data_IF_256521197180
#
_entry.id   IF_256521197180
#
_cell.length_a   1.000
_cell.length_b   1.000
_cell.length_c   1.000
_cell.angle_alpha   90.00
_cell.angle_beta   90.00
_cell.angle_gamma   90.00
#
_symmetry.space_group_name_H-M   'P 1'
#
loop_
_entity.id
_entity.type
_entity.pdbx_description
1 polymer ?
#
# COMPACT_ATOMS: atom_id res chain seq x y z
N UNK A 1 11.63 -0.93 -31.41
CA UNK A 1 10.95 -2.05 -30.59
C UNK A 1 11.62 -3.00 -29.74
N UNK A 2 11.15 -3.05 -28.69
CA UNK A 2 11.60 -3.96 -27.33
C UNK A 2 11.14 -5.05 -27.19
N UNK A 3 11.51 -6.40 -27.11
CA UNK A 3 10.93 -7.37 -26.44
C UNK A 3 10.64 -7.29 -25.23
N UNK A 4 9.81 -8.12 -24.62
CA UNK A 4 9.53 -8.47 -22.97
C UNK A 4 11.03 -8.05 -21.92
N UNK A 5 11.84 -9.05 -22.64
CA UNK A 5 13.31 -8.64 -21.75
C UNK A 5 13.61 -7.79 -21.67
N UNK A 6 13.99 -6.55 -22.63
CA UNK A 6 14.09 -5.28 -22.69
C UNK A 6 13.71 -4.58 -22.19
N UNK A 7 12.16 -4.84 -22.43
CA UNK A 7 10.88 -3.79 -21.66
C UNK A 7 11.20 -4.08 -20.13
N UNK A 8 11.61 -4.59 -19.57
CA UNK A 8 11.86 -5.35 -18.69
C UNK A 8 12.73 -4.48 -17.99
N UNK A 9 13.97 -4.79 -18.53
CA UNK A 9 15.45 -4.08 -18.08
C UNK A 9 15.66 -3.00 -17.96
N UNK A 10 14.57 -1.77 -18.96
CA UNK A 10 14.59 -0.61 -19.41
C UNK A 10 13.68 0.08 -18.33
N UNK A 11 12.83 -0.92 -17.90
CA UNK A 11 11.66 -0.28 -17.06
C UNK A 11 11.74 -0.63 -15.09
N UNK A 12 12.84 -1.91 -15.76
CA UNK A 12 13.18 -2.22 -13.99
C UNK A 12 11.98 -3.08 -13.26
N UNK A 13 11.15 -3.69 -14.32
CA UNK A 13 10.31 -4.65 -13.85
C UNK A 13 10.94 -6.27 -14.09
N UNK A 14 10.06 -7.06 -14.09
CA UNK A 14 10.19 -8.58 -14.07
C UNK A 14 9.94 -8.99 -15.40
N UNK A 15 9.97 -9.48 -15.92
CA UNK A 15 9.49 -9.88 -17.56
C UNK A 15 8.33 -10.92 -17.23
N UNK A 16 7.66 -11.28 -15.67
CA UNK A 16 6.26 -11.55 -15.67
C UNK A 16 5.63 -10.40 -15.35
N UNK A 17 6.25 -9.35 -14.65
CA UNK A 17 5.29 -8.01 -14.30
C UNK A 17 4.83 -7.65 -16.24
N UNK A 18 5.80 -7.37 -16.95
CA UNK A 18 5.52 -6.66 -18.01
C UNK A 18 4.46 -7.88 -18.68
N UNK A 19 4.51 -8.78 -18.85
CA UNK A 19 3.39 -9.57 -18.88
C UNK A 19 2.67 -9.96 -18.58
N UNK A 20 2.14 -9.85 -17.41
CA UNK A 20 1.08 -9.48 -16.42
C UNK A 20 0.35 -8.11 -17.03
N UNK A 21 1.07 -7.26 -16.76
CA UNK A 21 0.35 -5.71 -17.01
C UNK A 21 -0.19 -5.85 -18.74
N UNK A 22 0.51 -6.37 -19.58
CA UNK A 22 0.00 -6.49 -20.64
C UNK A 22 -1.35 -7.25 -20.83
N UNK A 23 -1.31 -8.03 -20.53
CA UNK A 23 -2.52 -8.99 -20.05
C UNK A 23 -3.90 -8.76 -19.52
N UNK A 24 -3.38 -7.77 -18.51
CA UNK A 24 -4.36 -7.02 -18.08
C UNK A 24 -4.93 -5.73 -18.45
N UNK A 25 -4.24 -5.44 -19.74
CA UNK A 25 -4.45 -4.37 -20.87
C UNK A 25 -4.26 -2.77 -20.10
N UNK A 26 -3.43 -2.92 -19.43
CA UNK A 26 -2.34 -1.27 -18.94
C UNK A 26 -1.56 -1.12 -19.72
N UNK A 27 -1.27 -1.68 -20.98
CA UNK A 27 -0.35 -0.87 -21.85
C UNK A 27 -0.92 -1.37 -23.30
N UNK A 28 -1.63 0.04 -23.05
CA UNK A 28 -2.56 0.11 -24.89
C UNK A 28 -1.79 -0.07 -26.04
N UNK A 29 -0.30 0.18 -26.33
CA UNK A 29 -0.20 0.28 -27.33
C UNK A 29 1.40 -0.91 -28.02
N UNK A 30 0.72 -2.54 -26.90
CA UNK A 30 1.47 -3.14 -26.87
C UNK A 30 1.70 -4.09 -28.65
N UNK A 31 2.22 -4.28 -29.70
CA UNK A 31 1.99 -5.04 -30.79
C UNK A 31 2.57 -6.36 -30.75
N UNK A 32 2.34 -7.02 -31.34
CA UNK A 32 2.36 -8.83 -31.98
C UNK A 32 3.06 -8.75 -32.97
N UNK A 33 4.30 -9.53 -33.38
CA UNK A 33 5.11 -9.95 -34.69
C UNK A 33 4.17 -10.82 -35.01
N UNK A 34 4.50 -11.23 -35.89
CA UNK A 34 3.83 -12.49 -37.11
C UNK A 34 4.44 -13.99 -36.76
N UNK A 35 4.81 -13.94 -35.33
CA UNK A 35 5.05 -15.18 -34.74
C UNK A 35 4.49 -15.18 -32.80
N UNK A 36 3.51 -14.09 -32.77
CA UNK A 36 2.91 -13.62 -31.98
C UNK A 36 3.68 -13.38 -30.27
N UNK A 37 5.00 -12.73 -30.87
CA UNK A 37 5.99 -12.26 -29.86
C UNK A 37 5.42 -10.38 -29.62
N UNK A 38 4.96 -10.27 -28.30
CA UNK A 38 5.16 -9.13 -27.82
C UNK A 38 6.14 -8.49 -28.03
N UNK A 39 6.01 -6.92 -28.65
CA UNK A 39 6.83 -6.51 -29.00
C UNK A 39 6.59 -4.68 -28.42
N UNK A 40 7.16 -3.69 -27.83
CA UNK A 40 6.74 -3.01 -27.25
C UNK A 40 7.78 -1.78 -27.88
N UNK A 41 7.00 -0.58 -28.03
CA UNK A 41 7.49 0.56 -28.65
C UNK A 41 8.01 1.52 -27.14
N UNK A 42 7.63 2.81 -27.66
CA UNK A 42 8.46 3.93 -26.86
C UNK A 42 7.38 4.29 -25.74
N UNK A 43 6.32 4.52 -26.75
CA UNK A 43 4.98 4.42 -25.84
C UNK A 43 4.33 3.78 -25.18
N UNK A 44 4.81 2.36 -25.22
CA UNK A 44 5.02 0.92 -24.52
C UNK A 44 5.09 0.72 -23.30
N UNK A 45 6.81 1.75 -22.99
CA UNK A 45 7.43 1.62 -22.74
C UNK A 45 7.11 2.83 -21.29
N UNK A 46 7.06 3.95 -21.47
CA UNK A 46 6.21 4.90 -21.47
C UNK A 46 4.91 4.65 -20.05
N UNK A 47 4.28 3.99 -20.85
CA UNK A 47 2.62 3.00 -20.14
C UNK A 47 3.30 2.23 -19.45
N UNK A 48 4.29 1.08 -19.67
CA UNK A 48 4.87 0.76 -18.01
C UNK A 48 5.26 1.39 -16.88
N UNK A 49 6.25 2.49 -17.31
CA UNK A 49 6.73 3.47 -16.20
C UNK A 49 5.85 4.09 -15.79
N UNK A 50 4.47 4.33 -16.08
CA UNK A 50 3.49 4.74 -15.34
C UNK A 50 2.53 3.89 -14.62
N UNK A 51 1.99 2.47 -15.11
CA UNK A 51 1.62 1.65 -14.49
C UNK A 51 2.38 1.21 -13.31
N UNK A 52 4.45 1.25 -13.30
CA UNK A 52 4.72 1.01 -12.52
C UNK A 52 4.91 1.74 -10.99
N UNK A 53 4.54 3.23 -11.41
CA UNK A 53 4.65 3.97 -10.64
C UNK A 53 3.13 3.97 -9.32
N UNK A 54 2.04 4.01 -11.02
CA UNK A 54 0.83 4.01 -9.61
C UNK A 54 0.71 2.96 -8.70
N UNK A 55 1.78 1.50 -9.33
CA UNK A 55 1.27 0.31 -8.35
C UNK A 55 2.48 0.45 -7.35
N UNK A 56 3.45 0.99 -7.23
CA UNK A 56 4.22 1.70 -6.54
C UNK A 56 3.20 2.58 -5.12
N UNK A 57 2.73 3.69 -5.47
CA UNK A 57 1.70 4.12 -5.08
C UNK A 57 0.36 3.67 -4.60
N UNK A 58 0.36 2.82 -4.28
CA UNK A 58 -0.73 1.21 -3.93
C UNK A 58 -1.64 1.55 -4.38
N UNK A 59 -1.86 1.61 -5.77
CA UNK A 59 -3.06 1.78 -6.52
C UNK A 59 -3.46 0.69 -6.95
N UNK A 60 -4.33 -0.48 -7.06
CA UNK A 60 -4.84 -1.34 -7.31
C UNK A 60 -4.56 -1.75 -8.51
N UNK A 61 -4.67 -2.99 -9.13
CA UNK A 61 -4.84 -3.39 -10.74
C UNK A 61 -6.15 -2.65 -11.27
N UNK A 62 -7.05 -3.06 -10.53
CA UNK A 62 -8.24 -2.72 -11.38
C UNK A 62 -8.40 -0.79 -11.45
N UNK A 63 -7.97 -0.11 -10.18
CA UNK A 63 -7.72 1.37 -10.27
C UNK A 63 -7.28 1.95 -11.62
N UNK A 64 -6.07 1.15 -11.52
CA UNK A 64 -4.83 1.29 -12.89
C UNK A 64 -5.64 1.30 -14.35
N UNK A 65 -6.44 0.28 -14.15
CA UNK A 65 -7.10 -0.13 -15.35
C UNK A 65 -7.99 0.56 -15.83
N UNK A 66 -8.95 1.06 -14.78
CA UNK A 66 -10.13 2.48 -14.74
C UNK A 66 -9.02 3.59 -15.22
N UNK A 67 -7.65 3.95 -15.16
CA UNK A 67 -7.24 5.23 -15.42
C UNK A 67 -6.75 5.00 -16.82
N UNK A 68 -6.75 3.80 -16.96
CA UNK A 68 -5.79 3.69 -18.98
C UNK A 68 -7.02 3.74 -19.10
N UNK A 69 -8.34 3.17 -19.24
CA UNK A 69 -9.21 3.23 -19.82
C UNK A 69 -10.44 4.59 -20.17
N UNK A 70 -9.96 5.60 -19.16
CA UNK A 70 -10.23 6.88 -19.20
C UNK A 70 -9.29 7.35 -19.77
N UNK A 71 -8.22 7.64 -19.71
CA UNK A 71 -6.78 7.92 -21.11
C UNK A 71 -7.53 7.53 -22.20
N UNK A 72 -7.48 6.60 -22.36
CA UNK A 72 -7.84 5.83 -23.83
C UNK A 72 -9.54 6.31 -24.87
N UNK A 73 -10.38 7.11 -23.49
CA UNK A 73 -11.55 7.52 -24.10
C UNK A 73 -11.11 9.36 -24.05
N UNK A 74 -10.01 9.36 -23.79
CA UNK A 74 -9.39 11.22 -24.36
C UNK A 74 -9.82 12.02 -23.39
N UNK A 75 -9.63 13.26 -23.71
CA UNK A 75 -9.59 14.69 -23.14
C UNK A 75 -11.25 14.77 -21.99
N UNK A 76 -12.21 14.23 -22.90
CA UNK A 76 -13.51 14.72 -21.95
C UNK A 76 -13.37 13.99 -20.79
N UNK A 77 -12.42 12.99 -20.37
CA UNK A 77 -12.40 11.98 -19.07
C UNK A 77 -11.50 12.75 -18.14
N UNK A 78 -10.96 14.04 -18.37
CA UNK A 78 -10.00 14.78 -17.58
C UNK A 78 -10.32 15.16 -16.73
N UNK A 79 -11.54 15.24 -16.02
CA UNK A 79 -12.47 15.84 -14.89
C UNK A 79 -11.87 14.47 -14.03
N UNK A 80 -12.49 12.89 -14.51
CA UNK A 80 -13.23 11.93 -13.65
C UNK A 80 -11.57 11.55 -13.60
N UNK A 81 -10.61 11.64 -14.59
CA UNK A 81 -9.07 11.06 -13.91
C UNK A 81 -8.22 11.74 -13.01
N UNK A 82 -8.42 13.20 -12.87
CA UNK A 82 -7.96 14.27 -11.80
C UNK A 82 -8.91 13.88 -10.45
N UNK A 83 -10.10 13.49 -10.31
CA UNK A 83 -11.12 12.75 -9.38
C UNK A 83 -10.16 11.46 -9.11
N UNK A 84 -9.97 10.40 -9.59
CA UNK A 84 -9.64 9.63 -9.22
C UNK A 84 -7.84 9.61 -8.55
N UNK A 85 -6.29 10.88 -9.24
CA UNK A 85 -5.68 10.80 -8.89
C UNK A 85 -5.90 11.65 -7.55
N UNK A 86 -6.71 12.01 -7.31
CA UNK A 86 -7.07 12.87 -6.06
C UNK A 86 -7.39 11.99 -4.44
N UNK A 87 -8.42 10.68 -4.78
CA UNK A 87 -8.46 9.96 -4.19
C UNK A 87 -7.53 8.99 -4.05
N UNK A 88 -6.93 8.56 -4.87
CA UNK A 88 -5.40 7.91 -4.13
C UNK A 88 -4.48 8.42 -3.91
N UNK A 89 -4.36 10.05 -4.14
CA UNK A 89 -3.50 10.60 -3.27
C UNK A 89 -3.89 10.95 -1.70
N UNK A 90 -4.85 11.12 -1.33
CA UNK A 90 -5.68 10.90 -0.14
C UNK A 90 -5.26 9.70 0.67
N UNK A 91 -5.64 8.55 0.41
CA UNK A 91 -5.44 6.91 0.44
C UNK A 91 -3.79 7.30 1.20
N UNK A 92 -3.09 7.64 0.07
CA UNK A 92 -1.66 7.17 0.63
C UNK A 92 -1.09 7.98 1.53
N UNK A 93 -1.92 9.67 1.61
CA UNK A 93 -1.08 10.57 2.72
C UNK A 93 -2.13 9.80 4.40
N UNK A 94 -3.00 9.08 4.11
CA UNK A 94 -3.53 8.62 5.51
C UNK A 94 -2.54 7.39 5.85
N UNK A 95 -2.24 6.88 4.92
CA UNK A 95 -1.42 5.57 5.29
C UNK A 95 0.06 6.03 5.47
N UNK A 96 0.74 6.99 4.70
CA UNK A 96 1.24 8.10 5.50
C UNK A 96 1.49 8.31 6.92
N UNK A 97 0.45 8.70 7.81
CA UNK A 97 0.14 9.24 8.68
C UNK A 97 0.22 8.27 9.68
N UNK A 98 -0.58 6.97 9.23
CA UNK A 98 -0.57 5.70 10.19
C UNK A 98 1.01 5.25 10.22
N UNK A 99 1.96 4.98 9.21
CA UNK A 99 3.01 4.49 9.44
C UNK A 99 4.00 5.29 9.82
N UNK A 100 3.55 6.91 10.40
CA UNK A 100 4.68 8.17 11.16
C UNK A 100 3.68 7.53 12.91
N UNK A 101 2.71 7.28 12.95
CA UNK A 101 2.26 6.84 14.03
C UNK A 101 2.79 5.14 15.01
N UNK A 102 2.81 4.58 13.26
CA UNK A 102 3.49 3.32 14.50
C UNK A 102 5.08 3.80 14.60
N UNK A 103 5.99 4.56 13.71
CA UNK A 103 7.16 4.68 14.01
C UNK A 103 7.24 5.27 15.41
N UNK A 104 6.43 6.28 16.08
CA UNK A 104 6.66 6.89 17.10
C UNK A 104 6.43 5.83 18.45
N UNK A 105 5.83 5.04 17.88
CA UNK A 105 5.21 4.26 19.35
C UNK A 105 6.69 2.82 19.11
N UNK A 106 7.60 2.89 17.87
CA UNK A 106 8.38 1.66 18.03
C UNK A 106 9.65 2.81 18.66
N UNK A 107 9.73 3.79 18.41
CA UNK A 107 10.58 4.82 18.89
C UNK A 107 10.18 4.86 20.85
N UNK A 108 9.48 5.31 21.27
CA UNK A 108 9.13 4.97 22.44
C UNK A 108 9.31 3.40 23.21
N UNK A 109 9.07 2.15 22.62
CA UNK A 109 9.88 0.84 22.63
C UNK A 109 10.77 1.04 22.80
N UNK A 110 11.79 1.43 21.68
CA UNK A 110 13.28 1.70 21.63
C UNK A 110 13.99 2.15 23.09
N UNK A 111 13.19 3.52 23.17
CA UNK A 111 13.74 4.60 24.42
C UNK A 111 13.75 3.85 25.46
N UNK A 112 12.53 2.84 25.99
CA UNK A 112 12.03 1.98 27.12
C UNK A 112 13.47 1.24 27.23
N UNK A 113 13.63 -0.04 26.31
CA UNK A 113 14.60 -0.74 25.99
C UNK A 113 15.62 0.05 26.45
N UNK A 114 16.09 1.14 25.79
CA UNK A 114 17.64 1.60 26.26
C UNK A 114 17.65 2.25 27.67
N UNK A 115 16.72 2.33 28.17
CA UNK A 115 16.64 2.50 29.62
C UNK A 115 16.59 1.73 30.46
N UNK A 116 16.00 0.45 30.06
CA UNK A 116 16.66 -0.73 30.76
C UNK A 116 18.12 -1.42 31.06
N UNK A 117 18.78 -1.02 29.38
CA UNK A 117 20.04 -1.61 29.23
C UNK A 117 21.04 -0.55 29.82
N UNK A 118 20.44 0.64 30.49
CA UNK A 118 21.73 1.25 30.96
C UNK A 118 21.24 1.50 32.35
N UNK A 119 20.36 0.35 32.65
CA UNK A 119 20.17 0.04 34.36
C UNK A 119 19.09 1.20 34.98
N UNK A 120 18.68 1.88 34.42
CA UNK A 120 17.85 3.30 35.07
C UNK A 120 16.49 2.55 35.38
N UNK A 121 15.96 1.99 34.63
CA UNK A 121 14.72 1.12 34.69
C UNK A 121 14.44 -0.03 34.54
N UNK A 122 13.54 -0.60 35.47
CA UNK A 122 13.78 -2.15 35.35
C UNK A 122 12.73 -2.89 34.27
N UNK A 123 13.56 -4.00 33.83
CA UNK A 123 12.38 -4.88 32.71
C UNK A 123 10.71 -4.90 33.08
N UNK A 124 9.97 -3.98 32.76
CA UNK A 124 8.37 -3.97 32.92
C UNK A 124 7.99 -5.20 31.78
N UNK A 125 8.42 -5.23 31.15
CA UNK A 125 7.58 -6.04 29.70
C UNK A 125 7.97 -7.81 30.29
N UNK A 126 8.85 -8.20 30.54
CA UNK A 126 9.02 -9.58 31.32
C UNK A 126 7.85 -9.83 32.02
N UNK A 127 6.75 -10.30 31.57
CA UNK A 127 6.30 -10.75 32.60
C UNK A 127 6.54 -11.58 34.01
N UNK A 128 7.60 -12.23 34.38
CA UNK A 128 9.09 -13.31 35.15
C UNK A 128 9.03 -11.78 36.43
N UNK A 129 9.01 -10.79 36.02
CA UNK A 129 9.64 -8.96 36.64
C UNK A 129 8.37 -8.97 37.44
N UNK A 130 7.51 -9.03 37.04
CA UNK A 130 5.82 -8.27 37.47
C UNK A 130 5.64 -8.24 38.65
N UNK A 131 5.96 -9.40 39.45
CA UNK A 131 5.35 -9.59 41.50
C UNK A 131 6.09 -8.72 41.69
N UNK A 132 7.83 -8.81 41.50
CA UNK A 132 8.74 -8.21 42.18
C UNK A 132 8.50 -6.63 41.68
N UNK A 133 8.39 -6.25 40.79
CA UNK A 133 7.49 -4.79 40.41
C UNK A 133 6.79 -4.31 41.27
N UNK A 134 5.95 -5.09 41.24
CA UNK A 134 4.63 -4.87 41.78
C UNK A 134 5.00 -4.27 43.60
N UNK A 135 5.75 -5.34 43.87
CA UNK A 135 5.85 -5.17 45.77
C UNK A 135 6.94 -3.83 45.73
N UNK A 136 7.76 -3.07 44.98
CA UNK A 136 8.09 -2.31 44.52
C UNK A 136 7.73 -1.31 44.77
N UNK A 137 6.84 -0.76 43.90
CA UNK A 137 5.87 0.52 43.66
C UNK A 137 4.89 0.61 43.63
N UNK A 138 3.87 -0.36 44.28
CA UNK A 138 2.82 -0.77 44.79
C UNK A 138 1.95 -0.53 43.39
N UNK A 139 0.61 -0.55 43.26
CA UNK A 139 -0.37 -1.03 42.36
C UNK A 139 -0.47 0.33 41.48
N UNK A 140 0.38 1.03 41.17
CA UNK A 140 0.71 1.80 40.31
C UNK A 140 1.26 1.32 39.00
N UNK A 141 0.71 0.29 38.56
CA UNK A 141 1.60 -0.67 37.64
C UNK A 141 0.57 -1.00 35.99
N UNK A 142 1.24 -0.47 35.35
CA UNK A 142 1.19 -0.68 34.09
C UNK A 142 -0.27 -0.87 33.57
N UNK A 143 -1.11 0.27 32.98
CA UNK A 143 -1.76 0.23 31.75
C UNK A 143 -1.40 -0.44 30.79
N UNK A 144 -1.68 -1.79 30.16
CA UNK A 144 -1.31 -2.12 28.99
C UNK A 144 -1.28 -0.88 28.13
N UNK A 145 -0.92 -0.94 27.23
CA UNK A 145 -1.34 0.32 25.68
C UNK A 145 -2.51 -0.33 25.64
N UNK A 146 -3.73 0.54 25.81
CA UNK A 146 -5.19 0.62 25.07
C UNK A 146 -5.36 0.05 24.14
N UNK A 147 -5.39 -1.58 23.92
CA UNK A 147 -6.30 -1.87 22.65
C UNK A 147 -7.16 -1.06 22.22
N UNK A 148 -7.16 -0.05 21.48
CA UNK A 148 -8.11 0.75 20.37
C UNK A 148 -7.70 0.66 18.97
N UNK A 149 -7.53 -1.14 18.94
CA UNK A 149 -7.47 -1.04 17.47
C UNK A 149 -8.95 -1.81 17.16
N UNK A 150 -9.85 -0.44 16.81
CA UNK A 150 -11.50 -0.59 16.75
C UNK A 150 -10.80 -1.00 15.05
N UNK A 151 -11.02 -2.15 14.39
CA UNK A 151 -10.84 -2.48 13.68
C UNK A 151 -12.17 -2.41 12.79
N UNK A 152 -12.40 -1.17 12.09
CA UNK A 152 -13.84 -1.06 11.56
C UNK A 152 -13.98 -2.06 10.94
N UNK A 153 -14.87 -2.88 11.49
CA UNK A 153 -15.96 -4.17 10.38
C UNK A 153 -16.24 -3.81 10.06
N UNK A 154 -16.22 -3.78 8.13
CA UNK A 154 -17.39 -3.11 6.97
C UNK A 154 -18.94 -3.03 7.31
N UNK A 155 -19.26 -2.36 7.52
CA UNK A 155 -20.79 -2.44 7.59
C UNK A 155 -21.76 -2.96 6.02
N UNK A 156 -21.31 -4.40 6.35
CA UNK A 156 -22.99 -4.67 5.51
C UNK A 156 -24.09 -4.76 5.81
N UNK A 157 -24.38 -3.00 5.40
CA UNK A 157 -25.86 -3.63 5.82
C UNK A 157 -26.58 -3.65 5.19
N UNK A 158 -26.99 -5.18 5.01
CA UNK A 158 -28.23 -5.85 4.33
C UNK A 158 -29.90 -4.91 4.97
N UNK A 159 -30.36 -4.45 3.74
CA UNK A 159 -31.45 -3.71 4.15
C UNK A 159 -32.32 -4.75 3.84
N UNK A 160 -33.16 -4.95 5.04
CA UNK A 160 -33.74 -6.28 4.88
C UNK A 160 -35.98 -5.73 4.51
N UNK A 161 -36.45 -5.67 3.03
CA UNK A 161 -37.60 -4.71 2.96
C UNK A 161 -38.32 -5.70 3.78
N UNK A 162 -39.56 -4.91 4.59
CA UNK A 162 -40.78 -5.24 5.07
C UNK A 162 -41.55 -4.34 4.51
N UNK A 163 -42.73 -5.14 4.06
CA UNK A 163 -44.15 -4.44 2.86
C UNK A 163 -44.75 -4.67 4.40
N UNK A 164 -45.91 -4.16 4.29
CA UNK A 164 -47.15 -4.61 3.41
C UNK A 164 -47.67 -3.35 2.56
#
# INVERSE_FOLDING_TARGET
>A
MYTVKEAAQITGLTEHAVRFYTDKGLVPSVQRNGNNIRLFDEEAINWLHGVKCLKQSGMSIKAIKEYVDLCLEGDSTIPQRYQLMMKHKEEALAKLEEAKRHVAHLEEKTALYQTILEGRSPDTTNPANWDRIRHMHGDVFYSPPVRDVKILAGNDHVMAGSNP
#
